data_IF_898573695921
#
_entry.id   IF_898573695921
#
_cell.length_a   1.000
_cell.length_b   1.000
_cell.length_c   1.000
_cell.angle_alpha   90.00
_cell.angle_beta   90.00
_cell.angle_gamma   90.00
#
_symmetry.space_group_name_H-M   'P 1'
#
loop_
_entity.id
_entity.type
_entity.pdbx_description
1 polymer ?
#
# COMPACT_ATOMS: atom_id res chain seq x y z
N UNK A 1 -34.50 -1.45 -30.10
CA UNK A 1 -33.93 -0.68 -28.61
C UNK A 1 -33.70 -1.51 -27.35
N UNK A 2 -33.02 -2.15 -26.84
CA UNK A 2 -33.01 -2.51 -25.69
C UNK A 2 -32.23 -1.46 -24.38
N UNK A 3 -33.13 -1.20 -23.74
CA UNK A 3 -32.53 -0.20 -22.86
C UNK A 3 -31.61 -0.99 -22.19
N UNK A 4 -30.48 -0.42 -21.88
CA UNK A 4 -29.40 -0.93 -21.05
C UNK A 4 -29.69 -0.54 -19.82
N UNK A 5 -30.48 -1.35 -18.80
CA UNK A 5 -30.99 -1.16 -17.20
C UNK A 5 -29.74 -1.31 -16.60
N UNK A 6 -28.57 -0.15 -16.48
CA UNK A 6 -27.18 -0.79 -15.60
C UNK A 6 -27.68 -1.38 -14.14
N UNK A 7 -27.80 -2.56 -13.77
CA UNK A 7 -27.63 -2.95 -13.14
C UNK A 7 -26.48 -2.09 -12.09
N UNK A 8 -27.41 -1.66 -10.79
CA UNK A 8 -27.06 -0.85 -9.47
C UNK A 8 -25.31 -2.13 -8.95
N UNK A 9 -24.67 -1.84 -8.99
CA UNK A 9 -23.51 -2.75 -8.41
C UNK A 9 -23.89 -3.03 -7.45
N UNK A 10 -23.69 -4.61 -6.65
CA UNK A 10 -23.98 -5.21 -5.68
C UNK A 10 -23.68 -4.50 -4.76
N UNK A 11 -23.71 -3.80 -3.94
CA UNK A 11 -23.14 -3.61 -2.36
C UNK A 11 -21.98 -4.89 -1.97
N UNK A 12 -20.91 -4.52 -1.75
CA UNK A 12 -19.82 -5.62 -1.15
C UNK A 12 -19.70 -5.72 0.43
N UNK A 13 -20.32 -5.75 0.94
CA UNK A 13 -21.11 -6.19 2.92
C UNK A 13 -19.40 -6.90 3.51
N UNK A 14 -18.65 -7.34 2.74
CA UNK A 14 -17.59 -8.06 3.46
C UNK A 14 -16.84 -6.65 3.59
N UNK A 15 -16.66 -5.86 2.22
CA UNK A 15 -15.52 -4.78 2.54
C UNK A 15 -16.27 -3.60 3.35
N UNK A 16 -17.36 -3.55 3.45
CA UNK A 16 -18.11 -2.55 4.41
C UNK A 16 -17.43 -3.28 5.97
N UNK A 17 -17.91 -4.77 6.17
CA UNK A 17 -17.34 -4.96 7.81
C UNK A 17 -16.08 -4.64 7.84
N UNK A 18 -15.47 -4.89 6.79
CA UNK A 18 -13.69 -4.45 6.89
C UNK A 18 -13.82 -2.90 7.44
N UNK A 19 -13.83 -2.01 6.53
CA UNK A 19 -13.94 -0.50 7.14
C UNK A 19 -14.71 0.08 8.48
N UNK A 20 -16.10 -0.81 8.89
CA UNK A 20 -16.44 -0.73 9.79
C UNK A 20 -15.70 -1.27 11.25
N UNK A 21 -14.74 -2.37 10.94
CA UNK A 21 -13.95 -3.02 11.86
C UNK A 21 -12.44 -1.85 11.96
N UNK A 22 -12.29 -1.63 10.90
CA UNK A 22 -11.08 -0.85 10.79
C UNK A 22 -11.05 0.34 12.01
N UNK A 23 -12.10 1.74 11.23
CA UNK A 23 -12.97 2.47 11.89
C UNK A 23 -13.12 2.53 13.47
N UNK A 24 -14.27 1.79 13.60
CA UNK A 24 -14.52 1.57 14.91
C UNK A 24 -13.20 0.63 16.02
N UNK A 25 -12.20 -0.03 15.26
CA UNK A 25 -11.41 -0.07 16.39
C UNK A 25 -10.11 0.64 16.73
N UNK A 26 -10.03 1.61 15.48
CA UNK A 26 -9.38 2.71 15.65
C UNK A 26 -9.58 4.01 16.78
N UNK A 27 -11.27 4.02 16.63
CA UNK A 27 -12.23 4.97 17.76
C UNK A 27 -11.67 4.47 19.31
N UNK A 28 -12.14 2.71 19.31
CA UNK A 28 -11.90 2.42 20.54
C UNK A 28 -10.25 2.12 21.04
N UNK A 29 -9.54 2.10 20.01
CA UNK A 29 -7.92 1.57 20.23
C UNK A 29 -7.61 3.06 20.84
N UNK A 30 -7.78 4.16 20.35
CA UNK A 30 -7.31 5.56 20.97
C UNK A 30 -8.09 6.11 21.53
N UNK A 31 -9.23 5.90 22.03
CA UNK A 31 -9.65 6.31 23.10
C UNK A 31 -9.70 5.51 24.12
N UNK A 32 -9.18 4.06 24.35
CA UNK A 32 -9.09 3.36 25.42
C UNK A 32 -7.26 3.18 25.37
N UNK A 33 -6.55 3.82 24.97
CA UNK A 33 -5.24 3.86 24.82
C UNK A 33 -4.23 3.79 26.09
N UNK A 34 -4.69 5.07 26.85
CA UNK A 34 -4.16 5.09 28.35
C UNK A 34 -4.28 3.51 29.02
N UNK A 35 -5.14 2.57 28.82
CA UNK A 35 -5.55 1.27 29.51
C UNK A 35 -4.62 0.08 28.86
N UNK A 36 -3.95 0.40 27.58
CA UNK A 36 -3.38 -0.88 26.54
C UNK A 36 -1.75 -0.60 26.67
N UNK A 37 -1.15 -1.85 26.78
CA UNK A 37 0.65 -1.36 27.19
C UNK A 37 0.85 -1.35 26.04
N UNK A 38 1.85 -0.12 25.83
CA UNK A 38 2.58 0.29 24.75
C UNK A 38 3.02 -1.17 24.01
N UNK A 39 3.44 -1.71 23.45
CA UNK A 39 3.41 -3.17 22.78
C UNK A 39 2.72 -3.66 21.99
N UNK A 40 0.84 -3.69 23.38
CA UNK A 40 0.35 -4.00 22.42
C UNK A 40 -0.49 -3.02 21.46
N UNK A 41 -0.61 -1.57 21.73
CA UNK A 41 -0.63 -0.66 21.35
C UNK A 41 0.02 -0.76 20.16
N UNK A 42 1.52 -0.41 20.07
CA UNK A 42 2.22 -0.57 18.43
C UNK A 42 1.64 -1.72 17.80
N UNK A 43 1.48 -3.34 18.38
CA UNK A 43 0.60 -4.13 17.32
C UNK A 43 -0.34 -3.90 17.02
N UNK A 44 -1.29 -3.44 17.29
CA UNK A 44 -2.79 -3.39 17.34
C UNK A 44 -3.15 -2.06 16.14
N UNK A 45 -2.13 -0.56 16.73
CA UNK A 45 -2.47 0.24 16.10
C UNK A 45 -1.60 0.42 14.68
N UNK A 46 -0.36 -0.31 14.12
CA UNK A 46 0.25 -0.27 13.53
C UNK A 46 -0.84 -1.72 12.52
N UNK A 47 -1.44 -2.42 12.63
CA UNK A 47 -2.31 -3.37 11.65
C UNK A 47 -3.57 -2.33 11.82
N UNK A 48 -3.97 -1.86 12.24
CA UNK A 48 -5.04 -0.96 11.94
C UNK A 48 -5.17 0.13 11.00
N UNK A 49 -3.41 1.09 10.83
CA UNK A 49 -3.22 1.61 9.99
C UNK A 49 -2.85 1.26 8.75
N UNK A 50 -2.27 0.29 8.57
CA UNK A 50 -2.06 -1.14 7.43
C UNK A 50 -3.05 -1.60 6.99
N UNK A 51 -3.91 -1.68 7.82
CA UNK A 51 -5.43 -2.42 7.30
C UNK A 51 -6.32 -1.61 6.34
N UNK A 52 -6.19 -0.23 7.14
CA UNK A 52 -7.16 0.89 6.28
C UNK A 52 -6.00 1.39 5.26
N UNK A 53 -4.98 1.16 5.21
CA UNK A 53 -4.36 1.46 3.81
C UNK A 53 -4.65 0.19 2.88
N UNK A 54 -4.76 -1.09 3.35
CA UNK A 54 -5.59 -2.06 2.47
C UNK A 54 -6.81 -1.42 1.91
N UNK A 55 -7.67 -1.12 2.71
CA UNK A 55 -8.92 -0.61 2.47
C UNK A 55 -9.33 0.62 1.60
N UNK A 56 -8.25 1.38 1.80
CA UNK A 56 -7.97 2.18 0.62
C UNK A 56 -7.43 2.06 -0.70
N UNK A 57 -6.51 0.65 -1.04
CA UNK A 57 -6.65 0.30 -1.99
C UNK A 57 -7.58 -0.52 -2.88
N UNK A 58 -8.23 -0.88 -2.13
CA UNK A 58 -9.99 -1.42 -2.97
C UNK A 58 -10.74 -0.39 -2.60
N UNK A 59 -10.81 0.79 -2.30
CA UNK A 59 -11.47 2.08 -2.49
C UNK A 59 -10.98 2.59 -3.79
N UNK A 60 -9.83 2.39 -4.37
CA UNK A 60 -9.18 2.75 -5.33
C UNK A 60 -9.24 2.58 -6.94
N UNK A 61 -9.94 0.96 -6.53
CA UNK A 61 -10.34 0.05 -7.37
C UNK A 61 -11.52 -0.09 -7.75
N UNK A 62 -12.81 0.63 -6.92
CA UNK A 62 -14.20 0.64 -7.00
C UNK A 62 -15.28 -0.14 -6.30
N UNK A 63 -14.37 -1.00 -5.24
CA UNK A 63 -14.98 -1.13 -3.76
C UNK A 63 -15.62 -0.79 -2.30
N UNK A 64 -15.93 -0.48 -2.13
CA UNK A 64 -17.25 -1.66 -2.27
C UNK A 64 -18.78 -1.44 -2.93
N UNK A 65 -18.85 -0.15 -3.47
CA UNK A 65 -19.74 -0.02 -4.02
C UNK A 65 -20.16 0.18 -5.36
N UNK A 66 -18.79 0.34 -6.79
CA UNK A 66 -18.60 0.69 -7.80
C UNK A 66 -19.01 2.55 -8.10
N UNK A 67 -18.97 2.90 -6.77
CA UNK A 67 -19.37 4.52 -6.85
C UNK A 67 -18.72 5.11 -6.68
N UNK A 68 -17.54 5.90 -7.64
CA UNK A 68 -16.11 6.36 -7.44
C UNK A 68 -16.00 7.25 -5.68
N UNK A 69 -17.45 7.90 -5.82
CA UNK A 69 -17.21 9.56 -4.65
C UNK A 69 -17.63 8.90 -3.26
N UNK A 70 -18.23 7.27 -3.30
CA UNK A 70 -18.67 6.91 -2.09
C UNK A 70 -17.17 6.26 -1.73
N UNK A 71 -16.90 5.45 -2.86
CA UNK A 71 -15.85 4.31 -2.22
C UNK A 71 -14.75 5.53 -1.58
N UNK A 72 -14.49 6.25 -2.51
CA UNK A 72 -13.07 6.88 -2.26
C UNK A 72 -13.76 8.19 -0.75
N UNK A 73 -14.73 8.54 0.08
CA UNK A 73 -15.39 8.88 1.01
C UNK A 73 -15.07 7.60 2.45
N UNK A 74 -15.37 6.44 2.14
CA UNK A 74 -14.81 5.15 2.83
C UNK A 74 -13.32 5.18 2.67
N UNK A 75 -12.64 5.19 1.76
CA UNK A 75 -11.32 5.04 2.15
C UNK A 75 -10.08 6.51 2.12
N UNK A 76 -11.28 8.05 2.41
CA UNK A 76 -10.50 8.89 2.30
C UNK A 76 -9.79 8.73 3.77
N UNK A 77 -10.25 8.61 5.11
CA UNK A 77 -9.97 9.26 6.72
C UNK A 77 -8.39 9.18 6.67
N UNK A 78 -7.54 9.78 6.84
CA UNK A 78 -5.82 9.89 6.85
C UNK A 78 -5.52 9.08 7.80
N UNK A 79 -5.92 8.57 8.07
CA UNK A 79 -4.94 7.44 9.82
C UNK A 79 -3.58 7.73 9.97
N UNK A 80 -2.85 7.27 8.77
CA UNK A 80 -1.56 7.79 8.23
C UNK A 80 -1.01 9.32 8.40
N UNK A 81 -1.72 9.91 8.64
CA UNK A 81 -1.43 11.90 8.37
C UNK A 81 -0.51 12.05 7.33
N UNK A 82 0.14 11.38 6.74
CA UNK A 82 1.21 11.92 5.65
C UNK A 82 0.89 11.58 4.24
N UNK A 83 -0.11 10.64 3.70
CA UNK A 83 -0.24 10.56 2.54
C UNK A 83 -2.01 11.02 1.87
N UNK A 84 -1.73 11.81 0.98
CA UNK A 84 -3.44 11.96 0.73
C UNK A 84 -3.74 11.07 0.15
N UNK A 85 -4.77 10.77 -0.06
CA UNK A 85 -5.71 10.12 -0.75
C UNK A 85 -5.65 9.63 -2.14
N UNK A 86 -6.13 11.17 -2.74
CA UNK A 86 -5.26 11.21 -4.01
C UNK A 86 -4.68 11.07 -5.00
N UNK A 87 -3.97 11.59 -3.89
CA UNK A 87 -2.20 11.47 -4.38
C UNK A 87 -2.04 9.50 -4.33
N UNK A 88 -2.61 8.82 -3.51
CA UNK A 88 -1.89 7.94 -3.34
C UNK A 88 -3.22 6.99 -4.66
N UNK A 89 -4.44 7.40 -4.90
CA UNK A 89 -5.38 6.67 -6.16
C UNK A 89 -4.34 7.74 -7.17
N UNK A 90 -4.11 8.16 -7.51
CA UNK A 90 -3.55 8.89 -8.48
C UNK A 90 -2.46 8.09 -8.86
N UNK A 91 -1.38 7.96 -7.81
CA UNK A 91 -0.31 6.80 -7.98
C UNK A 91 -0.26 5.58 -8.76
N UNK A 92 -1.27 5.25 -7.94
CA UNK A 92 -1.44 3.74 -8.01
C UNK A 92 -2.26 2.79 -9.18
N UNK A 93 -3.39 3.89 -9.77
CA UNK A 93 -3.78 3.72 -10.90
C UNK A 93 -2.72 4.51 -12.39
N UNK A 94 -2.38 5.06 -12.27
CA UNK A 94 -0.82 5.42 -13.08
C UNK A 94 0.14 3.65 -12.93
N UNK A 95 0.38 3.25 -11.91
CA UNK A 95 1.48 2.04 -11.85
C UNK A 95 0.56 0.88 -12.29
N UNK A 96 -0.68 0.57 -12.37
CA UNK A 96 -1.88 -0.32 -13.17
C UNK A 96 -1.69 -0.18 -14.61
N UNK A 97 -1.64 1.48 -14.87
CA UNK A 97 -1.73 2.04 -16.27
C UNK A 97 -0.60 1.53 -16.46
N UNK A 98 0.91 1.25 -15.98
CA UNK A 98 2.18 1.24 -16.38
C UNK A 98 2.59 0.42 -17.56
N UNK A 99 2.82 0.54 -18.57
CA UNK A 99 3.67 -0.25 -19.81
C UNK A 99 4.79 -1.44 -19.22
N UNK A 100 5.16 -0.98 -18.46
CA UNK A 100 6.17 -1.96 -17.80
C UNK A 100 5.87 -1.66 -15.80
N UNK A 101 5.24 -2.45 -15.14
CA UNK A 101 5.57 -2.47 -13.59
C UNK A 101 7.09 -2.81 -13.25
N UNK A 102 7.32 -1.96 -12.08
CA UNK A 102 9.05 -1.74 -12.05
C UNK A 102 9.42 -1.10 -12.47
N UNK A 103 9.59 -0.39 -14.05
CA UNK A 103 10.25 0.31 -14.72
C UNK A 103 10.28 2.21 -13.83
N UNK A 104 10.96 2.81 -13.16
CA UNK A 104 10.94 3.66 -12.20
C UNK A 104 10.89 5.13 -13.24
N UNK A 105 10.75 4.76 -14.53
CA UNK A 105 10.39 6.23 -15.43
C UNK A 105 9.17 5.98 -16.10
N UNK A 106 8.52 5.04 -15.46
CA UNK A 106 7.03 4.63 -15.87
C UNK A 106 6.10 4.36 -14.98
N UNK A 107 6.45 3.73 -14.37
CA UNK A 107 5.77 3.25 -12.52
C UNK A 107 6.17 4.18 -11.46
N UNK A 108 5.36 4.61 -11.22
CA UNK A 108 5.70 5.82 -10.06
C UNK A 108 5.66 5.12 -8.45
N UNK A 109 5.43 3.69 -8.87
CA UNK A 109 5.49 2.64 -7.46
C UNK A 109 6.71 2.22 -7.51
N UNK A 110 7.17 2.49 -8.36
CA UNK A 110 8.33 1.66 -8.35
C UNK A 110 9.99 1.45 -7.04
N UNK A 111 9.80 0.77 -6.69
CA UNK A 111 11.52 1.11 -5.58
C UNK A 111 12.48 0.64 -6.45
N UNK A 112 12.44 0.54 -7.67
CA UNK A 112 14.11 0.42 -8.18
C UNK A 112 14.60 2.34 -8.93
N UNK A 113 15.59 2.26 -9.23
CA UNK A 113 16.26 3.26 -9.31
C UNK A 113 17.48 3.33 -10.53
N UNK A 114 17.47 4.34 -11.64
CA UNK A 114 17.60 4.76 -12.68
C UNK A 114 19.05 5.08 -12.78
N UNK A 115 19.91 5.18 -11.58
CA UNK A 115 20.90 5.51 -11.09
C UNK A 115 21.87 4.99 -10.31
N UNK A 116 23.27 4.86 -10.89
CA UNK A 116 23.82 3.85 -9.31
C UNK A 116 24.02 4.53 -7.78
N UNK A 117 23.91 6.21 -8.12
CA UNK A 117 23.86 6.96 -7.03
C UNK A 117 22.61 6.73 -6.07
N UNK A 118 21.26 6.74 -7.13
CA UNK A 118 20.35 6.21 -6.27
C UNK A 118 19.84 4.88 -5.90
N UNK A 119 20.76 4.02 -6.22
CA UNK A 119 20.45 2.92 -6.07
C UNK A 119 21.07 2.99 -4.41
N UNK A 120 22.46 2.97 -4.25
CA UNK A 120 23.05 3.01 -2.95
C UNK A 120 22.20 3.58 -2.18
N UNK A 121 21.82 4.87 -2.35
CA UNK A 121 20.56 5.79 -1.64
C UNK A 121 19.80 4.94 -1.21
N UNK A 122 19.59 3.83 -1.85
CA UNK A 122 18.29 2.95 -1.67
C UNK A 122 18.50 1.49 -0.50
N UNK A 123 19.94 1.56 -0.97
CA UNK A 123 20.38 0.18 -0.07
C UNK A 123 20.36 -0.63 1.12
N UNK A 124 20.20 0.29 1.99
CA UNK A 124 19.29 0.25 3.39
C UNK A 124 17.96 -1.06 2.71
N UNK A 125 16.95 -0.60 1.69
CA UNK A 125 15.56 -0.87 1.75
C UNK A 125 15.84 -1.71 0.71
N UNK A 126 16.82 -2.29 0.47
CA UNK A 126 16.96 -4.11 -0.04
C UNK A 126 17.06 -5.00 0.47
N UNK A 127 17.01 -4.96 1.96
CA UNK A 127 16.52 -6.08 2.79
C UNK A 127 15.20 -5.73 3.28
N UNK A 128 14.72 -6.54 3.99
CA UNK A 128 13.87 -6.52 4.42
C UNK A 128 13.32 -5.75 6.10
N UNK A 129 14.75 -6.01 6.58
CA UNK A 129 14.56 -5.54 7.99
C UNK A 129 14.69 -3.99 8.03
N UNK A 130 15.68 -3.94 6.73
CA UNK A 130 15.82 -2.44 6.42
C UNK A 130 14.66 -1.58 5.75
N UNK A 131 14.39 -2.06 4.81
CA UNK A 131 12.88 -1.78 4.54
C UNK A 131 11.80 -1.30 5.60
N UNK A 132 11.19 -2.39 6.59
CA UNK A 132 10.33 -2.11 7.64
C UNK A 132 11.17 -1.22 8.58
N UNK A 133 12.23 -1.00 8.78
CA UNK A 133 12.59 -0.08 10.04
C UNK A 133 13.04 1.55 9.50
N UNK A 134 13.83 1.36 8.49
CA UNK A 134 14.23 2.63 7.58
C UNK A 134 13.36 2.89 6.46
N UNK A 135 12.89 2.26 5.93
CA UNK A 135 11.62 2.59 4.69
C UNK A 135 10.31 3.57 5.41
N UNK A 136 10.05 3.66 6.70
CA UNK A 136 8.48 4.74 6.54
C UNK A 136 9.49 5.63 6.77
N UNK A 137 10.28 6.37 7.29
CA UNK A 137 10.84 7.82 7.32
C UNK A 137 11.45 7.81 6.54
N UNK A 138 11.88 7.10 5.12
CA UNK A 138 13.14 7.23 4.43
C UNK A 138 11.70 7.40 3.06
N UNK A 139 10.68 6.80 3.28
CA UNK A 139 9.78 6.99 2.23
C UNK A 139 8.73 8.17 2.31
N UNK A 140 8.31 8.76 3.72
CA UNK A 140 7.98 10.09 4.24
C UNK A 140 8.64 11.14 3.72
N UNK A 141 9.86 11.11 3.96
CA UNK A 141 10.71 11.94 3.83
C UNK A 141 10.99 12.58 2.01
N UNK A 142 11.19 11.29 1.60
CA UNK A 142 11.36 11.38 0.21
C UNK A 142 9.98 12.11 -0.65
N UNK A 143 8.61 11.54 0.01
CA UNK A 143 7.36 11.77 -0.63
C UNK A 143 7.28 13.59 -0.52
N UNK A 144 7.86 13.90 1.23
CA UNK A 144 7.15 15.44 1.38
C UNK A 144 8.45 16.29 1.04
N UNK A 145 9.58 16.03 0.59
CA UNK A 145 10.24 16.80 -0.39
C UNK A 145 10.00 16.93 -1.50
N UNK A 146 9.71 15.40 -1.97
CA UNK A 146 9.01 15.37 -3.93
C UNK A 146 7.36 16.24 -3.85
N UNK A 147 6.57 16.51 -2.60
CA UNK A 147 5.90 17.41 -2.78
C UNK A 147 6.11 18.92 -2.62
N UNK A 148 6.92 19.26 -1.69
CA UNK A 148 7.59 20.45 -1.49
C UNK A 148 7.92 20.91 -2.79
N UNK A 149 9.11 20.50 -3.10
CA UNK A 149 9.62 20.86 -4.75
C UNK A 149 8.08 21.14 -6.17
N UNK A 150 7.20 19.90 -6.12
CA UNK A 150 6.06 20.20 -6.63
C UNK A 150 5.34 21.68 -6.15
N UNK A 151 5.16 22.04 -4.94
CA UNK A 151 4.34 22.93 -4.10
C UNK A 151 5.29 24.28 -5.12
N UNK A 152 6.67 24.40 -5.34
CA UNK A 152 7.29 25.56 -6.10
C UNK A 152 6.78 25.65 -7.31
N UNK A 153 6.56 24.49 -8.22
CA UNK A 153 6.10 24.18 -9.95
C UNK A 153 4.65 24.37 -10.04
N UNK A 154 3.92 23.75 -9.14
CA UNK A 154 2.59 23.79 -9.37
C UNK A 154 2.01 24.31 -8.01
N UNK A 155 1.44 25.42 -7.56
CA UNK A 155 1.12 25.49 -5.97
C UNK A 155 -0.53 25.23 -6.07
N UNK A 156 -1.24 25.64 -6.85
CA UNK A 156 -2.85 25.22 -7.07
C UNK A 156 -2.69 23.60 -7.38
N UNK A 157 -2.40 23.18 -8.03
CA UNK A 157 -2.60 21.38 -7.91
C UNK A 157 -1.97 21.46 -6.37
N UNK A 158 -1.26 21.22 -5.47
CA UNK A 158 -0.64 20.72 -4.20
C UNK A 158 -2.09 21.41 -3.53
N UNK A 159 -2.24 22.56 -3.63
CA UNK A 159 -3.54 23.29 -2.66
C UNK A 159 -4.23 22.12 -2.98
N UNK A 160 -4.87 22.35 -3.92
CA UNK A 160 -6.47 20.95 -4.61
C UNK A 160 -6.19 19.52 -4.01
N UNK A 161 -4.95 19.08 -4.07
CA UNK A 161 -4.54 17.66 -3.36
C UNK A 161 -4.42 17.93 -2.11
N UNK A 162 -3.75 18.47 -1.73
CA UNK A 162 -3.89 18.77 -0.13
C UNK A 162 -4.69 19.14 0.64
N UNK A 163 -5.66 20.48 0.51
CA UNK A 163 -6.70 20.43 1.13
C UNK A 163 -7.97 19.59 1.96
N UNK A 164 -8.26 18.93 0.89
CA UNK A 164 -9.18 17.93 2.01
C UNK A 164 -8.09 16.87 2.74
N UNK A 165 -7.31 16.66 2.26
CA UNK A 165 -6.35 16.10 3.29
C UNK A 165 -5.98 16.30 4.59
N UNK A 166 -5.85 17.93 4.91
CA UNK A 166 -5.20 18.55 6.03
C UNK A 166 -6.93 18.69 6.86
N UNK A 167 -7.49 18.92 5.99
CA UNK A 167 -9.10 19.05 6.61
C UNK A 167 -8.95 17.46 7.46
N UNK A 168 -8.92 16.68 6.80
CA UNK A 168 -9.13 15.09 7.43
C UNK A 168 -8.31 15.17 8.78
N UNK A 169 -6.61 15.45 7.87
CA UNK A 169 -5.91 15.30 9.17
C UNK A 169 -6.50 16.16 10.67
N UNK A 170 -6.58 17.60 10.28
CA UNK A 170 -7.25 18.13 11.27
C UNK A 170 -8.51 17.28 12.23
N UNK A 171 -9.25 17.54 11.67
CA UNK A 171 -10.33 16.00 12.55
C UNK A 171 -9.77 15.15 13.11
N UNK A 172 -8.34 14.12 12.96
CA UNK A 172 -8.15 12.92 13.22
C UNK A 172 -7.13 13.92 14.94
N UNK A 173 -6.52 15.02 14.11
CA UNK A 173 -5.51 15.63 15.24
C UNK A 173 -6.30 16.11 16.45
N UNK A 174 -7.65 16.90 16.39
CA UNK A 174 -8.77 17.17 17.24
C UNK A 174 -8.80 16.07 17.70
N UNK A 175 -9.73 14.87 17.59
CA UNK A 175 -9.87 13.46 17.81
C UNK A 175 -8.56 13.02 18.89
N UNK A 176 -7.04 13.13 18.54
CA UNK A 176 -6.57 12.55 19.26
C UNK A 176 -6.36 13.70 20.72
N UNK A 177 -6.28 14.69 20.55
CA UNK A 177 -6.24 15.88 21.60
C UNK A 177 -7.16 15.16 22.49
N UNK A 178 -8.59 15.38 22.27
CA UNK A 178 -9.75 14.93 22.58
C UNK A 178 -9.66 13.69 23.70
N UNK A 179 -8.91 12.85 23.05
CA UNK A 179 -9.13 11.24 23.82
C UNK A 179 -7.52 11.22 24.84
N UNK A 180 -6.72 12.62 24.78
CA UNK A 180 -5.22 12.65 25.80
C UNK A 180 -4.13 11.78 24.95
N UNK A 181 -4.60 11.25 23.54
CA UNK A 181 -3.45 10.83 22.90
C UNK A 181 -2.25 11.51 21.99
N UNK A 182 -1.30 11.49 22.90
CA UNK A 182 0.01 12.90 22.15
C UNK A 182 0.36 12.41 20.57
N UNK A 183 0.53 12.88 19.94
CA UNK A 183 0.87 13.24 18.68
C UNK A 183 2.03 11.93 19.09
N UNK A 184 3.27 12.31 19.52
CA UNK A 184 4.24 11.66 19.64
C UNK A 184 4.17 10.05 19.45
N UNK A 185 3.12 9.57 20.39
CA UNK A 185 2.71 8.23 20.71
C UNK A 185 2.04 7.82 19.55
N UNK A 186 1.35 8.60 18.85
CA UNK A 186 0.64 8.05 18.04
C UNK A 186 1.27 7.50 16.30
N UNK A 187 2.64 8.92 16.42
CA UNK A 187 3.38 8.41 15.17
C UNK A 187 4.00 7.08 15.46
N UNK A 188 4.55 6.77 16.70
CA UNK A 188 5.21 5.40 17.57
C UNK A 188 4.64 4.50 17.29
N UNK A 189 3.52 4.31 17.73
CA UNK A 189 2.54 3.31 17.89
C UNK A 189 1.76 2.81 16.70
N UNK A 190 1.19 3.72 15.50
CA UNK A 190 -0.06 3.51 14.58
C UNK A 190 0.95 3.88 13.15
N UNK A 191 1.21 5.21 12.97
CA UNK A 191 1.92 5.75 11.95
C UNK A 191 2.91 4.57 11.68
N UNK A 192 4.06 4.92 12.16
CA UNK A 192 5.39 4.01 11.89
C UNK A 192 4.91 2.68 11.60
N UNK A 193 4.13 1.74 12.35
CA UNK A 193 4.34 0.32 12.58
C UNK A 193 3.46 0.17 11.22
N UNK A 194 2.60 0.99 11.02
CA UNK A 194 1.03 0.87 10.00
C UNK A 194 1.99 0.82 8.75
N UNK A 195 3.10 2.13 8.69
CA UNK A 195 3.52 2.00 7.06
C UNK A 195 4.93 0.75 7.17
N UNK A 196 5.68 0.39 7.90
CA UNK A 196 6.18 -0.49 8.36
C UNK A 196 5.58 -1.80 7.60
N UNK A 197 4.51 -2.12 8.43
CA UNK A 197 3.33 -3.15 8.08
C UNK A 197 3.19 -3.33 6.36
N UNK A 198 2.91 -1.92 6.01
CA UNK A 198 2.59 -1.71 4.42
C UNK A 198 3.85 -1.94 3.77
N UNK A 199 5.21 -2.12 4.31
CA UNK A 199 6.29 -1.75 3.26
C UNK A 199 6.63 -3.59 3.46
N UNK A 200 5.98 -4.30 4.11
CA UNK A 200 6.52 -5.57 4.11
C UNK A 200 5.82 -6.64 3.08
N UNK A 201 4.60 -5.75 2.62
CA UNK A 201 3.96 -6.17 1.63
C UNK A 201 4.30 -5.90 0.24
N UNK A 202 4.76 -4.69 0.22
CA UNK A 202 5.23 -3.59 -0.89
C UNK A 202 6.98 -4.53 -1.27
N UNK A 203 7.98 -4.98 -0.30
CA UNK A 203 8.64 -5.26 -0.10
C UNK A 203 8.88 -6.14 -1.59
N UNK A 204 7.78 -7.55 -1.23
CA UNK A 204 8.10 -8.96 -2.23
C UNK A 204 7.18 -8.61 -3.26
N UNK A 205 6.01 -7.76 -3.49
CA UNK A 205 4.55 -7.34 -4.50
C UNK A 205 5.40 -7.61 -5.80
N UNK A 206 6.65 -7.18 -6.31
CA UNK A 206 6.81 -6.62 -7.24
C UNK A 206 8.51 -7.10 -7.74
N UNK A 207 8.89 -7.96 -8.56
CA UNK A 207 10.34 -7.96 -9.16
C UNK A 207 10.54 -7.60 -10.47
N UNK A 208 12.12 -6.85 -10.49
CA UNK A 208 12.18 -6.31 -12.00
C UNK A 208 12.79 -7.36 -12.83
N UNK A 209 12.66 -8.04 -14.04
CA UNK A 209 13.25 -9.04 -14.50
C UNK A 209 12.99 -8.78 -16.09
N UNK A 210 13.49 -8.66 -16.83
CA UNK A 210 13.45 -8.52 -17.90
C UNK A 210 13.29 -9.60 -18.93
N UNK A 211 13.73 -10.90 -18.51
CA UNK A 211 13.35 -12.01 -19.30
C UNK A 211 12.06 -12.59 -18.58
N UNK A 212 11.52 -11.72 -17.71
CA UNK A 212 9.95 -12.60 -17.61
C UNK A 212 9.00 -11.44 -18.05
N UNK A 213 7.36 -11.52 -18.32
CA UNK A 213 6.72 -11.06 -18.09
C UNK A 213 5.77 -10.82 -16.63
N UNK A 214 6.02 -11.73 -15.93
CA UNK A 214 5.24 -11.93 -14.64
C UNK A 214 6.18 -11.16 -13.86
N UNK A 215 5.86 -9.81 -13.09
CA UNK A 215 6.85 -9.26 -12.51
C UNK A 215 5.81 -9.09 -11.27
N UNK A 216 4.64 -9.24 -10.85
CA UNK A 216 3.92 -9.61 -9.95
C UNK A 216 4.54 -10.96 -8.97
N UNK A 217 4.44 -10.63 -8.20
CA UNK A 217 4.84 -11.99 -7.12
C UNK A 217 3.16 -12.62 -6.55
N UNK A 218 3.51 -13.10 -5.99
CA UNK A 218 2.37 -14.23 -5.50
C UNK A 218 3.29 -14.94 -4.24
N UNK A 219 2.84 -14.38 -2.74
CA UNK A 219 2.61 -14.93 -1.48
C UNK A 219 1.43 -15.81 -1.23
N UNK A 220 1.59 -17.15 -1.80
CA UNK A 220 0.83 -18.61 -1.56
C UNK A 220 0.04 -18.37 0.27
N UNK A 221 0.86 -18.55 1.37
CA UNK A 221 0.42 -18.67 2.70
C UNK A 221 0.51 -17.53 2.88
N UNK A 222 -0.62 -16.67 2.95
CA UNK A 222 -0.88 -14.89 3.38
C UNK A 222 -0.74 -15.13 5.24
N UNK A 223 -1.87 -16.30 5.70
CA UNK A 223 -2.17 -15.95 6.85
C UNK A 223 -2.52 -15.24 7.58
N UNK A 224 -2.50 -14.71 8.91
CA UNK A 224 -2.99 -13.00 9.56
C UNK A 224 -2.56 -12.54 7.95
N UNK A 225 -1.66 -11.67 7.02
CA UNK A 225 -1.20 -10.56 6.60
C UNK A 225 -2.04 -11.18 5.24
N UNK A 226 -2.73 -12.34 4.84
CA UNK A 226 -3.78 -12.51 3.40
C UNK A 226 -4.68 -11.10 4.23
N UNK A 227 -5.38 -11.39 5.80
CA UNK A 227 -6.52 -10.61 5.97
C UNK A 227 -5.74 -8.63 5.84
N UNK A 228 -4.86 -8.66 6.15
CA UNK A 228 -4.13 -8.06 6.78
C UNK A 228 -4.27 -6.98 5.26
N UNK A 229 -3.66 -7.64 4.17
CA UNK A 229 -3.55 -7.18 2.76
C UNK A 229 -4.98 -7.50 1.90
N UNK A 230 -5.90 -7.33 2.70
CA UNK A 230 -7.03 -8.01 1.81
C UNK A 230 -6.52 -8.84 0.60
N UNK A 231 -5.81 -10.31 1.00
CA UNK A 231 -5.52 -10.99 -0.43
C UNK A 231 -4.82 -10.47 -1.62
N UNK A 232 -4.16 -9.33 -1.10
CA UNK A 232 -3.28 -8.64 -2.24
C UNK A 232 -1.97 -9.07 -2.10
N UNK A 233 -1.59 -9.93 -1.26
CA UNK A 233 -0.50 -11.46 -1.17
C UNK A 233 -0.39 -11.70 -2.34
N UNK A 234 -1.76 -11.94 -3.31
CA UNK A 234 -2.03 -12.67 -4.11
C UNK A 234 -1.81 -11.78 -5.71
N UNK A 235 -0.35 -11.15 -5.59
CA UNK A 235 -0.41 -9.67 -6.67
C UNK A 235 -0.38 -10.22 -8.04
N UNK A 236 -0.45 -10.76 -8.63
CA UNK A 236 -0.08 -11.45 -9.75
C UNK A 236 -1.69 -11.39 -10.17
N UNK A 237 -2.27 -12.02 -9.44
CA UNK A 237 -4.10 -12.49 -9.45
C UNK A 237 -4.51 -10.69 -10.21
N UNK A 238 -4.47 -10.05 -8.42
CA UNK A 238 -4.96 -8.28 -8.59
C UNK A 238 -4.49 -7.79 -9.49
N UNK A 239 -3.01 -7.66 -10.00
CA UNK A 239 -2.87 -7.43 -11.32
C UNK A 239 -3.39 -7.15 -12.32
N UNK A 240 -3.94 -8.40 -12.70
CA UNK A 240 -4.80 -8.95 -13.83
C UNK A 240 -6.33 -8.83 -13.72
N UNK A 241 -6.78 -8.87 -12.76
CA UNK A 241 -7.99 -8.27 -12.07
C UNK A 241 -8.36 -7.00 -10.73
N UNK A 242 -8.09 -6.20 -11.53
CA UNK A 242 -7.87 -5.27 -10.10
C UNK A 242 -8.96 -4.51 -9.41
N UNK A 243 -10.09 -4.58 -10.46
CA UNK A 243 -11.41 -4.77 -9.60
C UNK A 243 -12.50 -6.00 -9.31
N UNK A 244 -11.48 -7.01 -8.97
CA UNK A 244 -11.90 -8.38 -8.20
C UNK A 244 -11.95 -8.49 -6.80
N UNK A 245 -13.52 -8.09 -6.13
CA UNK A 245 -13.22 -7.77 -4.91
C UNK A 245 -12.11 -8.95 -4.35
N UNK A 246 -11.24 -8.41 -3.26
CA UNK A 246 -10.48 -9.25 -2.08
C UNK A 246 -10.54 -10.39 -2.13
N UNK A 247 -12.23 -10.96 -1.39
CA UNK A 247 -12.56 -12.13 -1.14
C UNK A 247 -12.38 -13.05 -2.38
N UNK A 248 -12.74 -12.73 -3.43
CA UNK A 248 -12.50 -13.56 -4.33
C UNK A 248 -11.44 -14.17 -4.96
N UNK A 249 -10.13 -13.21 -4.68
CA UNK A 249 -8.87 -13.53 -5.17
C UNK A 249 -8.51 -14.59 -5.21
N UNK A 250 -8.61 -15.22 -3.93
CA UNK A 250 -8.16 -16.64 -3.21
C UNK A 250 -8.41 -17.55 -4.37
N UNK A 251 -9.77 -17.91 -5.03
CA UNK A 251 -10.22 -18.66 -5.69
C UNK A 251 -10.02 -18.47 -7.48
N UNK A 252 -9.41 -16.93 -7.59
CA UNK A 252 -9.37 -16.84 -9.15
C UNK A 252 -7.65 -16.76 -9.15
N UNK A 253 -7.12 -16.87 -8.42
CA UNK A 253 -5.46 -17.44 -7.97
C UNK A 253 -5.64 -18.95 -8.54
N UNK A 254 -6.80 -19.47 -7.42
CA UNK A 254 -6.26 -21.21 -8.01
C UNK A 254 -6.80 -21.49 -8.68
N UNK A 255 -7.65 -21.28 -9.49
CA UNK A 255 -8.29 -21.43 -10.82
C UNK A 255 -6.95 -21.08 -12.29
N UNK A 256 -5.91 -19.85 -11.63
CA UNK A 256 -4.69 -19.49 -12.71
C UNK A 256 -3.60 -19.60 -12.48
N UNK A 257 -3.17 -20.40 -10.98
CA UNK A 257 -1.75 -20.25 -10.35
C UNK A 257 -0.56 -21.07 -11.62
N UNK A 258 -0.67 -21.73 -12.44
CA UNK A 258 -0.47 -22.92 -13.04
C UNK A 258 0.32 -21.50 -14.19
N UNK A 259 -0.98 -20.56 -14.76
CA UNK A 259 -0.70 -19.61 -16.11
C UNK A 259 -0.07 -18.69 -15.52
N UNK A 260 0.31 -17.95 -13.78
CA UNK A 260 1.14 -17.06 -13.43
C UNK A 260 2.48 -17.41 -13.51
N UNK A 261 2.62 -19.18 -12.76
CA UNK A 261 3.84 -19.81 -12.94
C UNK A 261 4.69 -19.48 -14.19
N UNK A 262 3.80 -19.99 -15.21
CA UNK A 262 4.27 -20.19 -16.56
C UNK A 262 4.72 -19.16 -17.07
N UNK A 263 4.17 -17.76 -16.75
CA UNK A 263 4.35 -16.16 -16.68
C UNK A 263 5.61 -15.71 -16.33
N UNK A 264 6.46 -16.53 -15.52
CA UNK A 264 7.33 -16.23 -14.38
C UNK A 264 6.77 -15.56 -13.04
N UNK A 265 5.63 -15.36 -12.62
CA UNK A 265 5.76 -14.68 -11.44
C UNK A 265 6.54 -15.53 -10.60
N UNK A 266 7.05 -14.67 -9.64
CA UNK A 266 7.89 -14.39 -8.16
C UNK A 266 6.72 -15.42 -7.56
N UNK A 267 6.94 -16.63 -6.95
CA UNK A 267 6.32 -17.26 -5.90
C UNK A 267 7.14 -17.35 -4.68
N UNK A 268 6.46 -16.70 -3.85
CA UNK A 268 6.74 -17.26 -2.13
C UNK A 268 5.71 -18.03 -1.79
N UNK A 269 5.84 -19.19 -0.61
CA UNK A 269 5.31 -20.28 0.36
C UNK A 269 4.36 -18.75 1.41
N UNK A 270 5.02 -17.86 1.85
CA UNK A 270 4.38 -17.23 2.46
C UNK A 270 5.37 -16.23 3.90
N UNK A 271 5.07 -15.26 4.25
CA UNK A 271 5.90 -13.71 4.65
C UNK A 271 6.96 -14.82 5.65
N UNK A 272 6.90 -15.59 6.28
CA UNK A 272 7.91 -16.32 6.83
C UNK A 272 8.85 -17.27 6.20
N UNK A 273 8.72 -17.34 4.52
CA UNK A 273 10.08 -17.82 3.69
C UNK A 273 10.43 -16.18 3.07
N UNK A 274 9.93 -15.06 3.18
CA UNK A 274 10.48 -14.09 2.99
C UNK A 274 11.10 -13.34 4.00
N UNK A 275 11.00 -13.46 5.43
CA UNK A 275 11.97 -13.08 6.69
C UNK A 275 13.12 -13.90 6.86
N UNK A 276 12.70 -15.10 6.25
CA UNK A 276 13.74 -16.18 6.50
C UNK A 276 15.35 -15.64 5.10
N UNK A 277 14.91 -15.78 4.01
CA UNK A 277 15.68 -15.62 2.89
C UNK A 277 15.86 -14.01 2.82
N UNK A 278 15.15 -13.12 3.45
CA UNK A 278 15.93 -11.50 3.13
C UNK A 278 15.45 -10.56 3.98
N UNK A 279 15.77 -11.41 5.60
CA UNK A 279 15.65 -10.33 6.91
C UNK A 279 16.66 -9.42 6.51
N UNK A 280 18.27 -9.51 6.38
CA UNK A 280 19.63 -9.21 6.34
C UNK A 280 20.16 -9.52 4.94
N UNK A 281 19.65 -9.77 4.16
CA UNK A 281 20.13 -10.21 2.44
C UNK A 281 19.49 -9.21 1.30
N UNK A 282 19.76 -8.62 0.38
CA UNK A 282 19.12 -7.96 -0.12
C UNK A 282 18.20 -8.98 -1.16
N UNK A 283 17.17 -8.65 -1.12
CA UNK A 283 16.09 -9.37 -2.24
C UNK A 283 16.27 -9.14 -3.39
N UNK A 284 16.45 -7.88 -4.16
CA UNK A 284 17.01 -7.26 -5.79
C UNK A 284 18.20 -6.48 -5.50
N UNK A 285 18.65 -5.69 -6.45
CA UNK A 285 19.45 -5.06 -6.34
C UNK A 285 18.35 -3.65 -6.66
N UNK A 286 18.94 -2.40 -6.73
CA UNK A 286 17.76 -1.25 -6.07
C UNK A 286 18.03 -0.41 -7.86
N UNK A 287 19.04 -0.72 -8.41
CA UNK A 287 18.93 -0.62 -10.02
C UNK A 287 19.10 -1.22 -10.82
N UNK A 288 17.50 -0.76 -11.62
CA UNK A 288 16.83 -1.64 -12.58
C UNK A 288 17.27 -1.64 -13.46
N UNK A 289 17.38 -3.21 -13.95
CA UNK A 289 18.08 -3.87 -15.39
C UNK A 289 18.59 -3.25 -16.45
N UNK A 290 17.39 -2.22 -16.78
CA UNK A 290 17.23 -2.03 -17.88
C UNK A 290 18.45 -0.94 -17.80
N UNK A 291 18.74 -0.14 -16.73
CA UNK A 291 19.65 1.32 -16.11
C UNK A 291 21.22 0.38 -16.00
N UNK A 292 21.26 -0.86 -15.61
CA UNK A 292 22.72 -1.58 -16.02
C UNK A 292 23.11 -1.72 -17.44
N UNK A 293 22.31 -2.13 -18.29
CA UNK A 293 22.65 -2.74 -19.18
C UNK A 293 23.05 -1.11 -20.25
N UNK A 294 22.65 0.14 -20.00
CA UNK A 294 22.73 0.98 -20.61
C UNK A 294 24.05 1.87 -20.23
N UNK A 295 24.66 1.06 -18.79
CA UNK A 295 26.27 1.78 -18.60
C UNK A 295 27.23 0.72 -18.52
N UNK A 296 26.87 -0.46 -18.95
CA UNK A 296 28.04 -0.95 -19.75
C UNK A 296 28.13 -0.91 -21.49
#
# INVERSE_FOLDING_TARGET
MRKFVARMPAIEWPTLAIAVLIYAGWFALTALHAQVPLPVLIVLGGWLVAWQGSLQHETIHGHPTGIGWIDSAIGFAPLSLWLPYRLYRRSHLAHHGAKVITDPRHDPESRYRVSQRGARGASLQSTLVGQMVFGPALSIGRFLIGEAGRAVRSPAAVVRDWTPHLIGVTAVLWWLDHVGLNLATYLLAFVYPGTALTMLRSFAEHRADLASPGRAAIVERGGLFALLYLNNNLHAAHHERPRLAWYRLPSYHHSHRERFVAQGAPVYRGYGEILRRFAFRSHDDMLHPDARSQSA
#
